data_IF_107842996601
#
_entry.id   IF_107842996601
#
_cell.length_a   1.000
_cell.length_b   1.000
_cell.length_c   1.000
_cell.angle_alpha   90.00
_cell.angle_beta   90.00
_cell.angle_gamma   90.00
#
_symmetry.space_group_name_H-M   'P 1'
#
loop_
_entity.id
_entity.type
_entity.pdbx_description
1 polymer ?
#
# COMPACT_ATOMS: atom_id res chain seq x y z
N UNK A 1 -26.98 21.79 26.22
CA UNK A 1 -25.43 21.22 26.95
C UNK A 1 -25.74 19.61 26.57
N UNK A 2 -25.34 19.31 25.11
CA UNK A 2 -25.23 17.72 25.09
C UNK A 2 -23.81 17.11 25.10
N UNK A 3 -24.10 16.11 26.34
CA UNK A 3 -23.01 15.24 27.17
C UNK A 3 -22.49 14.35 25.54
N UNK A 4 -21.95 14.91 24.83
CA UNK A 4 -21.40 13.52 23.71
C UNK A 4 -20.57 12.39 24.58
N UNK A 5 -21.36 11.22 24.36
CA UNK A 5 -21.03 10.20 24.88
C UNK A 5 -19.46 9.91 24.12
N UNK A 6 -18.56 9.50 25.32
CA UNK A 6 -17.39 9.28 24.72
C UNK A 6 -17.21 8.32 23.46
N UNK A 7 -16.59 8.13 22.35
CA UNK A 7 -16.99 7.42 21.44
C UNK A 7 -15.67 6.03 21.66
N UNK A 8 -16.47 4.61 21.98
CA UNK A 8 -15.80 3.37 22.98
C UNK A 8 -15.58 2.60 21.31
N UNK A 9 -14.66 1.95 20.95
CA UNK A 9 -14.07 0.82 20.12
C UNK A 9 -13.97 -0.22 20.76
N UNK A 10 -14.23 -1.07 20.28
CA UNK A 10 -14.33 -2.80 20.52
C UNK A 10 -13.34 -3.54 19.13
N UNK A 11 -12.37 -3.85 19.95
CA UNK A 11 -11.64 -4.58 18.66
C UNK A 11 -11.08 -6.27 19.46
N UNK A 12 -10.97 -6.94 18.58
CA UNK A 12 -10.34 -8.30 19.01
C UNK A 12 -9.27 -8.85 17.74
N UNK A 13 -8.04 -9.38 18.83
CA UNK A 13 -6.90 -9.53 18.34
C UNK A 13 -7.06 -10.70 17.48
N UNK A 14 -7.74 -11.30 17.28
CA UNK A 14 -7.70 -13.06 16.61
C UNK A 14 -8.81 -13.48 17.53
N UNK A 15 -9.11 -14.67 17.08
CA UNK A 15 -10.32 -15.59 17.04
C UNK A 15 -10.00 -16.12 18.60
N UNK A 16 -10.82 -16.57 18.81
CA UNK A 16 -10.91 -16.95 20.96
C UNK A 16 -10.23 -16.25 21.51
N UNK A 17 -9.73 -14.88 21.17
CA UNK A 17 -9.04 -13.78 22.13
C UNK A 17 -9.78 -12.57 22.69
N UNK A 18 -9.80 -12.22 24.28
CA UNK A 18 -11.03 -11.30 24.81
C UNK A 18 -11.10 -10.43 24.23
N UNK A 19 -12.19 -9.46 23.92
CA UNK A 19 -12.58 -8.23 23.04
C UNK A 19 -11.84 -7.26 24.09
N UNK A 20 -11.24 -6.38 23.55
CA UNK A 20 -10.74 -4.72 24.62
C UNK A 20 -11.22 -3.95 23.96
N UNK A 21 -11.68 -3.22 24.81
CA UNK A 21 -12.88 -2.31 24.68
C UNK A 21 -11.91 -0.79 24.86
N UNK A 22 -11.72 -0.13 24.09
CA UNK A 22 -10.60 1.47 24.38
C UNK A 22 -11.61 2.57 24.48
N UNK A 23 -12.11 3.23 25.14
CA UNK A 23 -12.32 4.83 25.58
C UNK A 23 -11.31 5.52 24.07
N UNK A 24 -12.14 6.04 23.19
CA UNK A 24 -11.56 7.42 22.08
C UNK A 24 -11.60 8.69 22.54
N UNK A 25 -10.99 8.80 23.86
CA UNK A 25 -10.83 10.33 24.00
C UNK A 25 -11.24 11.20 22.69
N UNK A 26 -12.32 12.20 22.36
CA UNK A 26 -11.86 13.23 21.64
C UNK A 26 -10.85 14.12 21.85
N UNK A 27 -9.87 13.70 21.30
CA UNK A 27 -8.54 14.69 21.51
C UNK A 27 -8.86 15.46 20.07
N UNK A 28 -8.77 16.66 20.47
CA UNK A 28 -8.84 18.00 19.52
C UNK A 28 -7.13 17.15 18.68
N UNK A 29 -6.37 16.10 17.91
CA UNK A 29 -5.87 15.87 17.63
C UNK A 29 -5.59 16.51 16.64
N UNK A 30 -4.85 17.77 16.24
CA UNK A 30 -4.18 18.31 15.45
C UNK A 30 -3.41 17.50 14.59
N UNK A 31 -3.89 16.73 13.91
CA UNK A 31 -2.97 16.20 12.66
C UNK A 31 -2.08 16.86 11.91
N UNK A 32 -0.93 17.41 11.69
CA UNK A 32 -0.47 18.45 11.25
C UNK A 32 -0.67 17.84 9.39
N UNK A 33 -0.88 19.03 8.82
CA UNK A 33 -1.72 18.44 7.69
C UNK A 33 -0.23 18.34 6.95
N UNK A 34 0.32 17.29 7.15
CA UNK A 34 1.55 16.97 6.03
C UNK A 34 1.34 15.84 4.61
N UNK A 35 0.83 17.08 3.35
CA UNK A 35 0.68 16.65 2.56
C UNK A 35 1.33 14.49 2.45
N UNK A 36 0.22 14.11 1.93
CA UNK A 36 0.87 12.85 1.71
C UNK A 36 2.34 12.51 0.76
N UNK A 37 3.44 12.20 1.21
CA UNK A 37 4.35 12.84 0.30
C UNK A 37 4.31 11.36 -1.16
N UNK A 38 4.55 12.12 -2.21
CA UNK A 38 4.42 10.96 -3.51
C UNK A 38 5.51 10.06 -3.11
N UNK A 39 5.13 8.54 -2.80
CA UNK A 39 6.16 7.75 -2.90
C UNK A 39 6.68 7.35 -4.25
N UNK A 40 7.58 8.22 -4.92
CA UNK A 40 8.13 7.34 -5.88
C UNK A 40 8.71 6.34 -6.10
N UNK A 41 8.26 5.43 -7.03
CA UNK A 41 8.26 4.05 -6.41
C UNK A 41 9.20 3.81 -7.88
N UNK A 42 10.83 3.53 -7.06
CA UNK A 42 11.96 3.51 -7.51
C UNK A 42 11.72 2.55 -8.93
N UNK A 43 11.85 2.86 -10.05
CA UNK A 43 12.20 1.63 -11.34
C UNK A 43 12.48 0.45 -11.02
N UNK A 44 12.10 -0.48 -11.83
CA UNK A 44 13.05 -1.63 -11.51
C UNK A 44 14.09 -1.78 -12.08
N UNK A 45 15.34 -2.22 -11.45
CA UNK A 45 16.59 -2.30 -11.66
C UNK A 45 16.81 -2.67 -12.63
N UNK A 46 18.16 -2.43 -13.65
CA UNK A 46 18.17 -2.88 -14.76
C UNK A 46 18.60 -5.14 -14.45
N UNK A 47 18.93 -5.17 -14.44
CA UNK A 47 19.13 -6.46 -13.70
C UNK A 47 17.61 -7.31 -13.44
N UNK A 48 16.42 -6.40 -12.60
CA UNK A 48 15.22 -7.25 -12.59
C UNK A 48 14.12 -6.59 -14.14
N UNK A 49 14.93 -6.34 -14.79
CA UNK A 49 13.74 -5.49 -16.23
C UNK A 49 14.53 -6.55 -16.91
N UNK A 50 15.36 -6.96 -17.64
CA UNK A 50 16.50 -8.19 -17.79
C UNK A 50 15.61 -9.47 -17.83
N UNK A 51 15.48 -9.53 -16.18
CA UNK A 51 15.31 -10.72 -16.16
C UNK A 51 13.67 -11.28 -16.39
N UNK A 52 12.49 -9.83 -16.36
CA UNK A 52 10.98 -9.95 -16.62
C UNK A 52 11.31 -10.45 -18.44
N UNK A 53 12.27 -9.56 -18.59
CA UNK A 53 12.06 -9.50 -20.24
C UNK A 53 12.75 -10.83 -20.81
N UNK A 54 13.90 -11.84 -20.35
CA UNK A 54 14.37 -12.93 -20.82
C UNK A 54 13.10 -14.10 -20.24
N UNK A 55 13.17 -14.51 -18.88
CA UNK A 55 12.43 -15.45 -18.09
C UNK A 55 11.38 -15.41 -18.06
N UNK A 56 10.14 -14.05 -17.78
CA UNK A 56 8.91 -14.32 -17.86
C UNK A 56 8.11 -13.95 -18.86
N UNK A 57 9.06 -12.71 -19.68
CA UNK A 57 7.82 -12.89 -21.01
C UNK A 57 7.17 -13.84 -21.65
N UNK A 58 8.04 -15.08 -22.11
CA UNK A 58 7.59 -16.45 -22.66
C UNK A 58 6.05 -16.67 -22.10
N UNK A 59 5.45 -16.17 -20.71
CA UNK A 59 4.38 -16.73 -20.52
C UNK A 59 3.47 -15.98 -20.03
N UNK A 60 3.80 -14.57 -20.92
CA UNK A 60 2.61 -13.67 -21.08
C UNK A 60 1.95 -13.67 -22.54
N UNK A 61 0.73 -13.59 -22.56
CA UNK A 61 0.08 -13.03 -23.71
C UNK A 61 0.68 -11.85 -24.03
N UNK A 62 0.66 -11.84 -25.77
CA UNK A 62 1.58 -10.62 -26.52
C UNK A 62 0.55 -9.61 -26.25
N UNK A 63 -0.49 -9.33 -25.92
CA UNK A 63 -0.62 -8.30 -25.18
C UNK A 63 -0.36 -7.42 -24.25
N UNK A 64 0.27 -8.21 -23.51
CA UNK A 64 0.35 -7.92 -22.21
C UNK A 64 2.32 -8.05 -21.80
N UNK A 65 2.73 -8.64 -23.05
CA UNK A 65 4.14 -8.70 -23.02
C UNK A 65 5.19 -6.98 -22.88
N UNK A 66 4.44 -6.51 -24.12
CA UNK A 66 5.21 -4.38 -23.81
C UNK A 66 4.98 -4.42 -22.24
N UNK A 67 3.92 -4.11 -21.74
CA UNK A 67 3.31 -3.64 -20.80
C UNK A 67 3.76 -4.07 -20.04
N UNK A 68 4.38 -5.73 -19.23
CA UNK A 68 4.88 -6.31 -18.02
C UNK A 68 6.38 -6.16 -17.96
N UNK A 69 6.96 -6.40 -19.58
CA UNK A 69 8.17 -6.88 -19.84
C UNK A 69 8.71 -5.83 -21.03
N UNK A 70 8.93 -4.88 -21.08
CA UNK A 70 9.32 -3.89 -21.85
C UNK A 70 10.99 -4.16 -22.31
N UNK A 71 11.00 -4.25 -23.32
CA UNK A 71 12.54 -4.10 -23.69
C UNK A 71 13.54 -3.41 -23.53
N UNK A 72 14.41 -3.96 -22.40
CA UNK A 72 15.17 -3.31 -21.82
C UNK A 72 16.05 -1.68 -22.25
N UNK A 73 16.46 -2.34 -23.90
CA UNK A 73 17.08 -1.47 -24.58
C UNK A 73 16.62 0.21 -25.26
N UNK A 74 14.91 0.35 -24.76
CA UNK A 74 14.05 1.07 -25.24
C UNK A 74 14.52 2.78 -24.30
N UNK A 75 15.06 2.27 -23.39
CA UNK A 75 15.31 4.29 -23.05
C UNK A 75 16.55 4.20 -22.98
N UNK A 76 16.77 4.88 -24.39
CA UNK A 76 18.21 5.81 -24.59
C UNK A 76 18.04 7.32 -25.51
#
# INVERSE_FOLDING_TARGET
MTTEEPCVVTLRTGVGCPEVKFTVAMCDVHIPYQRPQIIEIKGLSRNRQEYLYKVFRPYLSDANKDVTCPCPETYL
#
